data_IF_131147915435
#
_entry.id   IF_131147915435
#
_cell.length_a   1.000
_cell.length_b   1.000
_cell.length_c   1.000
_cell.angle_alpha   90.00
_cell.angle_beta   90.00
_cell.angle_gamma   90.00
#
_symmetry.space_group_name_H-M   'P 1'
#
loop_
_entity.id
_entity.type
_entity.pdbx_description
1 polymer ?
#
# COMPACT_ATOMS: atom_id res chain seq x y z
N UNK A 1 3.78 -24.28 5.72
CA UNK A 1 3.23 -23.40 6.83
C UNK A 1 1.90 -23.02 7.40
N UNK A 2 1.38 -23.04 8.75
CA UNK A 2 0.01 -22.22 8.92
C UNK A 2 0.29 -20.82 8.48
N UNK A 3 -0.36 -19.95 7.70
CA UNK A 3 -0.76 -18.47 7.69
C UNK A 3 -1.25 -18.07 8.52
N UNK A 4 -0.80 -17.08 9.27
CA UNK A 4 -1.79 -16.70 10.35
C UNK A 4 -1.66 -15.12 10.57
N UNK A 5 -3.05 -15.10 9.88
CA UNK A 5 -3.46 -13.54 9.48
C UNK A 5 -3.99 -12.90 10.77
N UNK A 6 -3.91 -11.27 10.91
CA UNK A 6 -4.27 -10.39 11.88
C UNK A 6 -5.60 -10.73 12.14
N UNK A 7 -6.65 -11.46 12.00
CA UNK A 7 -7.90 -11.79 11.88
C UNK A 7 -8.21 -12.80 13.00
N UNK A 8 -9.06 -12.50 14.27
CA UNK A 8 -9.62 -13.61 15.19
C UNK A 8 -9.86 -14.78 14.68
N UNK A 9 -11.16 -14.39 13.86
CA UNK A 9 -11.98 -15.77 13.49
C UNK A 9 -11.81 -16.36 11.91
N UNK A 10 -11.35 -16.02 10.60
CA UNK A 10 -11.64 -15.71 9.99
C UNK A 10 -12.23 -16.56 8.86
N UNK A 11 -13.29 -15.97 8.15
CA UNK A 11 -14.30 -16.95 7.36
C UNK A 11 -14.53 -15.60 6.71
N UNK A 12 -14.66 -16.63 5.02
CA UNK A 12 -14.42 -17.33 4.42
C UNK A 12 -13.10 -18.53 4.42
N UNK A 13 -12.68 -19.54 4.09
CA UNK A 13 -11.30 -19.93 3.88
C UNK A 13 -10.61 -18.59 3.45
N UNK A 14 -9.27 -18.48 4.11
CA UNK A 14 -8.70 -16.93 3.41
C UNK A 14 -7.46 -17.24 2.00
N UNK A 15 -7.03 -18.46 1.54
CA UNK A 15 -6.66 -18.68 0.60
C UNK A 15 -5.08 -17.65 0.28
N UNK A 16 -4.53 -17.02 1.51
CA UNK A 16 -3.75 -16.27 1.15
C UNK A 16 -2.50 -16.36 0.13
N UNK A 17 -2.13 -17.45 0.05
CA UNK A 17 -0.96 -18.25 -0.68
C UNK A 17 -0.93 -17.56 -1.87
N UNK A 18 -1.55 -16.96 -2.37
CA UNK A 18 -2.08 -16.38 -3.80
C UNK A 18 -1.91 -14.94 -4.11
N UNK A 19 -1.28 -14.20 -2.77
CA UNK A 19 -1.17 -12.69 -2.65
C UNK A 19 0.20 -12.41 -1.61
N UNK A 20 0.66 -13.12 -1.03
CA UNK A 20 1.78 -13.25 -0.04
C UNK A 20 2.79 -13.55 -0.99
N UNK A 21 3.71 -12.64 -0.79
CA UNK A 21 4.90 -13.11 -1.46
C UNK A 21 4.69 -12.16 -2.91
N UNK A 22 3.63 -11.67 -3.22
CA UNK A 22 3.42 -10.94 -4.57
C UNK A 22 4.26 -9.24 -4.68
N UNK A 23 4.78 -8.61 -5.50
CA UNK A 23 5.05 -7.36 -6.21
C UNK A 23 4.02 -7.25 -6.59
N UNK A 24 2.97 -6.07 -6.86
CA UNK A 24 2.34 -5.30 -7.48
C UNK A 24 2.66 -3.92 -8.07
N UNK A 25 2.52 -3.09 -9.01
CA UNK A 25 2.68 -1.95 -9.59
C UNK A 25 1.11 -1.28 -10.74
N UNK A 26 0.61 -0.24 -9.70
CA UNK A 26 -0.47 -0.39 -10.42
C UNK A 26 -0.66 1.24 -10.69
N UNK A 27 -1.61 1.53 -11.68
CA UNK A 27 -1.71 2.86 -11.76
C UNK A 27 -3.67 3.35 -11.87
N UNK A 28 -4.02 4.30 -10.49
CA UNK A 28 -5.17 4.42 -10.55
C UNK A 28 -5.48 5.17 -11.61
N UNK A 29 -7.04 5.44 -11.78
CA UNK A 29 -7.27 5.84 -13.19
C UNK A 29 -7.36 7.54 -12.85
N UNK A 30 -7.08 7.80 -11.63
CA UNK A 30 -6.81 9.09 -11.59
C UNK A 30 -5.03 9.65 -12.01
N UNK A 31 -4.49 8.81 -12.48
CA UNK A 31 -2.85 8.71 -12.89
C UNK A 31 -1.85 8.50 -12.21
N UNK A 32 -2.54 7.94 -10.63
CA UNK A 32 -1.09 7.75 -9.87
C UNK A 32 -0.98 6.77 -9.67
N UNK A 33 0.88 6.22 -9.86
CA UNK A 33 0.90 4.96 -10.05
C UNK A 33 2.04 4.62 -8.51
N UNK A 34 1.62 3.30 -7.99
CA UNK A 34 1.91 3.07 -6.81
C UNK A 34 2.39 1.31 -6.70
N UNK A 35 3.40 0.88 -5.93
CA UNK A 35 3.96 -0.84 -5.59
C UNK A 35 3.39 -0.92 -4.82
N UNK A 36 3.05 -2.10 -4.74
CA UNK A 36 3.17 -2.41 -3.63
C UNK A 36 3.59 -4.08 -3.08
N UNK A 37 4.41 -4.36 -2.38
CA UNK A 37 4.51 -5.99 -1.80
C UNK A 37 3.95 -6.74 -0.75
N UNK A 38 3.50 -7.28 -0.82
CA UNK A 38 2.63 -8.02 0.15
C UNK A 38 3.57 -9.20 0.85
N UNK A 39 4.25 -8.32 2.23
CA UNK A 39 5.51 -9.63 2.20
C UNK A 39 4.75 -10.40 2.95
N UNK A 40 4.20 -10.30 3.83
CA UNK A 40 3.65 -11.62 4.64
C UNK A 40 2.31 -11.06 5.00
N UNK A 41 1.73 -12.37 5.80
CA UNK A 41 0.07 -12.13 6.10
C UNK A 41 -0.62 -11.06 7.13
N UNK A 42 0.44 -10.14 7.56
CA UNK A 42 0.60 -8.92 8.81
C UNK A 42 1.27 -7.68 7.99
N UNK A 43 1.70 -7.89 6.92
CA UNK A 43 3.07 -6.50 6.58
C UNK A 43 2.79 -6.53 5.36
N UNK A 44 2.90 -5.21 4.59
CA UNK A 44 3.28 -4.96 3.69
C UNK A 44 4.29 -3.67 3.19
N UNK A 45 5.07 -4.10 1.99
CA UNK A 45 5.80 -2.53 1.92
C UNK A 45 5.34 -2.22 1.19
N UNK A 46 5.50 -0.31 0.50
CA UNK A 46 5.02 0.31 -0.17
C UNK A 46 5.79 1.13 -0.96
N UNK A 47 5.45 2.01 -2.43
CA UNK A 47 6.13 2.88 -3.14
C UNK A 47 5.67 3.76 -3.66
N UNK A 48 5.26 4.34 -3.64
CA UNK A 48 4.64 5.69 -4.41
C UNK A 48 5.65 6.34 -5.42
N UNK A 49 5.09 5.91 -6.73
CA UNK A 49 6.10 6.82 -7.81
C UNK A 49 5.62 8.07 -8.43
N UNK A 50 4.22 8.28 -8.50
CA UNK A 50 3.53 9.57 -8.87
C UNK A 50 2.40 9.66 -8.33
N UNK A 51 2.17 10.95 -8.62
CA UNK A 51 0.86 11.95 -7.55
C UNK A 51 1.02 12.93 -6.68
N UNK A 52 -0.16 12.87 -6.04
CA UNK A 52 0.41 13.78 -4.36
C UNK A 52 0.75 13.54 -3.67
N UNK A 53 1.56 12.66 -3.35
CA UNK A 53 2.44 12.09 -2.28
C UNK A 53 3.68 11.10 -3.08
N UNK A 54 4.01 11.45 -4.25
CA UNK A 54 4.71 10.96 -5.24
C UNK A 54 5.92 10.96 -4.82
N UNK A 55 6.84 9.41 -4.53
CA UNK A 55 8.45 9.58 -3.61
C UNK A 55 8.27 9.21 -2.42
N UNK A 56 7.26 9.28 -1.20
CA UNK A 56 7.04 8.88 -0.59
C UNK A 56 6.95 6.80 -0.44
N UNK A 57 8.02 6.08 0.49
CA UNK A 57 7.99 5.05 0.16
C UNK A 57 7.88 4.15 1.96
N UNK A 58 7.52 3.18 2.29
CA UNK A 58 6.95 2.56 3.77
C UNK A 58 7.71 1.05 3.75
N UNK A 59 8.32 0.50 4.63
CA UNK A 59 8.83 -0.45 5.13
C UNK A 59 7.96 -0.98 6.42
N UNK A 60 7.45 -2.67 6.65
CA UNK A 60 7.30 -2.75 7.86
C UNK A 60 5.45 -2.26 7.96
N UNK A 61 4.48 -1.84 6.99
CA UNK A 61 3.57 -1.45 7.65
C UNK A 61 2.72 -2.73 7.77
N UNK A 62 2.43 -2.54 9.29
CA UNK A 62 1.57 -3.21 9.80
C UNK A 62 -0.65 -3.52 9.08
N UNK A 63 -0.75 -4.64 8.34
CA UNK A 63 -2.27 -4.50 7.82
C UNK A 63 -2.74 -5.93 8.37
N UNK A 64 -4.40 -5.39 8.21
CA UNK A 64 -5.50 -6.18 8.33
C UNK A 64 -5.07 -7.02 6.59
N UNK A 65 -5.15 -8.62 6.34
CA UNK A 65 -4.82 -8.99 4.98
C UNK A 65 -6.08 -10.03 5.23
N UNK A 66 -6.98 -10.61 4.36
CA UNK A 66 -8.19 -11.00 4.48
C UNK A 66 -8.49 -11.84 2.82
N UNK A 67 -8.60 -12.64 2.55
CA UNK A 67 -9.36 -13.48 1.37
C UNK A 67 -10.86 -13.20 1.76
N UNK A 68 -11.76 -12.13 0.83
CA UNK A 68 -13.17 -11.43 0.64
C UNK A 68 -14.12 -13.46 0.04
N UNK A 69 -13.16 -13.75 -1.04
CA UNK A 69 -13.75 -14.78 -1.96
C UNK A 69 -12.34 -15.47 -2.27
N UNK A 70 -12.59 -16.31 -3.42
CA UNK A 70 -11.45 -16.83 -4.30
C UNK A 70 -11.35 -15.86 -5.55
N UNK A 71 -9.70 -15.62 -4.86
CA UNK A 71 -9.11 -14.12 -5.89
C UNK A 71 -9.40 -13.01 -5.37
N UNK A 72 -9.97 -12.79 -4.57
CA UNK A 72 -10.20 -11.57 -3.91
C UNK A 72 -9.80 -11.14 -2.47
N UNK A 73 -8.86 -9.86 -2.53
CA UNK A 73 -8.14 -9.77 -1.08
C UNK A 73 -8.46 -8.54 -0.94
N UNK A 74 -8.63 -8.39 0.34
CA UNK A 74 -8.49 -7.26 1.09
C UNK A 74 -7.32 -6.64 1.96
N UNK A 75 -7.11 -5.43 1.78
CA UNK A 75 -5.80 -4.69 2.67
C UNK A 75 -6.22 -3.57 3.42
N UNK A 76 -6.08 -3.63 4.87
CA UNK A 76 -6.35 -2.36 5.44
C UNK A 76 -5.12 -2.08 6.47
N UNK A 77 -5.12 -0.84 6.45
CA UNK A 77 -4.30 -0.03 7.78
C UNK A 77 -4.54 1.63 7.95
N UNK A 78 -3.57 1.52 9.32
CA UNK A 78 -4.10 3.43 9.66
C UNK A 78 -2.13 3.03 9.46
N UNK A 79 -1.97 4.22 9.19
CA UNK A 79 -0.71 5.35 9.28
C UNK A 79 -0.44 6.25 10.14
N UNK A 80 0.51 6.07 10.67
CA UNK A 80 1.65 7.22 11.61
C UNK A 80 1.08 8.50 11.14
N UNK A 81 0.73 8.86 10.14
CA UNK A 81 0.14 10.03 9.50
C UNK A 81 -1.46 10.43 9.88
N UNK A 82 -1.74 9.50 10.03
CA UNK A 82 -3.55 9.54 10.44
C UNK A 82 -4.41 8.92 9.20
N UNK A 83 -3.70 8.65 7.90
CA UNK A 83 -4.05 8.28 7.09
C UNK A 83 -4.58 6.94 7.02
N UNK A 84 -5.82 6.53 6.55
CA UNK A 84 -6.51 5.08 6.97
C UNK A 84 -6.42 4.95 5.60
N UNK A 85 -6.20 3.46 4.81
CA UNK A 85 -6.44 3.06 3.75
C UNK A 85 -6.80 1.43 3.91
N UNK A 86 -7.92 1.21 2.90
CA UNK A 86 -7.98 -0.27 2.19
C UNK A 86 -8.54 -0.40 0.90
N UNK A 87 -7.72 -1.72 0.45
CA UNK A 87 -7.02 -2.06 -0.99
C UNK A 87 -8.02 -2.90 -0.84
N UNK A 88 -9.00 -3.56 -2.31
CA UNK A 88 -9.25 -4.41 -2.65
C UNK A 88 -8.16 -4.95 -3.79
N UNK A 89 -7.86 -6.18 -4.08
CA UNK A 89 -7.00 -6.61 -5.12
C UNK A 89 -7.49 -7.83 -5.52
N UNK A 90 -7.86 -7.63 -6.87
CA UNK A 90 -8.09 -9.02 -7.72
C UNK A 90 -6.65 -9.41 -8.48
N UNK A 91 -6.30 -10.11 -8.58
CA UNK A 91 -4.97 -10.30 -9.08
C UNK A 91 -5.17 -10.71 -10.81
N UNK A 92 -6.11 -12.21 -10.72
CA UNK A 92 -6.71 -12.70 -11.82
C UNK A 92 -7.78 -11.35 -12.76
N UNK A 93 -8.03 -10.86 -12.56
CA UNK A 93 -8.68 -9.70 -13.42
C UNK A 93 -7.47 -8.45 -13.41
N UNK A 94 -6.16 -8.31 -12.87
CA UNK A 94 -5.35 -6.74 -13.26
C UNK A 94 -6.12 -6.03 -12.36
N UNK A 95 -7.33 -5.87 -11.29
CA UNK A 95 -8.16 -4.95 -11.18
C UNK A 95 -7.89 -4.49 -9.36
N UNK A 96 -7.72 -3.32 -9.26
CA UNK A 96 -7.27 -2.52 -7.77
C UNK A 96 -8.59 -1.44 -7.73
N UNK A 97 -9.05 -1.89 -6.51
CA UNK A 97 -9.95 -0.80 -5.95
C UNK A 97 -9.10 0.19 -4.77
N UNK A 98 -8.75 0.62 -4.16
CA UNK A 98 -8.51 1.90 -3.07
C UNK A 98 -9.01 2.76 -2.74
N UNK A 99 -9.41 2.84 -1.63
CA UNK A 99 -10.16 4.12 -0.69
C UNK A 99 -8.94 4.51 0.32
N UNK A 100 -8.46 5.35 -0.09
CA UNK A 100 -7.43 6.15 0.82
C UNK A 100 -8.40 7.49 1.57
N UNK A 101 -8.29 7.50 3.04
CA UNK A 101 -8.46 8.85 3.88
C UNK A 101 -7.90 9.61 3.96
N UNK A 102 -7.30 10.76 3.79
CA UNK A 102 -6.25 11.47 3.98
C UNK A 102 -6.93 12.33 5.36
N UNK A 103 -6.10 12.86 6.12
CA UNK A 103 -6.44 14.29 7.45
C UNK A 103 -6.22 15.17 6.42
N UNK A 104 -7.03 15.96 6.81
CA UNK A 104 -7.00 17.13 5.73
C UNK A 104 -5.28 18.16 5.70
N UNK A 105 -4.44 17.82 6.71
CA UNK A 105 -3.60 18.50 6.70
C UNK A 105 -2.28 18.00 5.31
N UNK A 106 -3.05 16.35 5.45
CA UNK A 106 -1.92 15.62 4.07
C UNK A 106 -2.56 15.95 2.85
N UNK A 107 -3.99 16.44 2.40
CA UNK A 107 -4.55 17.26 1.23
C UNK A 107 -4.05 18.85 1.20
N UNK A 108 -3.95 19.20 2.34
CA UNK A 108 -3.41 20.74 2.06
C UNK A 108 -1.89 21.02 2.04
N UNK A 109 -0.94 19.75 2.63
CA UNK A 109 0.98 19.90 1.63
C UNK A 109 1.11 18.41 1.76
N UNK A 110 0.63 17.67 1.23
CA UNK A 110 1.43 16.07 0.59
C UNK A 110 2.54 15.95 0.79
N UNK A 111 3.52 16.99 0.51
CA UNK A 111 4.81 16.86 0.16
C UNK A 111 5.60 17.28 1.88
N UNK A 112 4.82 17.14 3.06
CA UNK A 112 5.34 16.68 4.26
C UNK A 112 5.47 14.67 4.39
N UNK A 113 5.13 14.08 3.99
CA UNK A 113 4.88 12.82 3.98
C UNK A 113 6.03 12.19 2.61
N UNK A 114 6.57 12.84 1.94
CA UNK A 114 7.63 12.44 0.84
C UNK A 114 8.74 12.66 1.16
N UNK A 115 8.98 11.01 1.88
CA UNK A 115 10.27 10.61 2.23
C UNK A 115 10.22 8.86 2.59
N UNK A 116 11.50 8.66 3.20
CA UNK A 116 11.27 7.29 3.66
C UNK A 116 10.68 7.15 5.00
N UNK A 117 9.21 6.61 4.97
CA UNK A 117 8.22 7.12 6.30
C UNK A 117 9.54 6.48 7.73
N UNK A 118 9.81 5.76 7.65
CA UNK A 118 10.23 4.29 8.90
C UNK A 118 11.32 5.48 9.76
N UNK A 119 11.98 6.74 8.94
CA UNK A 119 13.24 6.82 9.73
C UNK A 119 12.64 8.27 10.29
N UNK A 120 11.35 8.71 10.48
CA UNK A 120 10.33 9.80 10.38
C UNK A 120 8.95 9.75 11.12
N UNK A 121 9.12 8.57 11.93
CA UNK A 121 7.75 8.26 12.46
C UNK A 121 7.18 9.07 13.21
N UNK A 122 8.00 9.71 14.59
CA UNK A 122 7.65 10.71 15.06
C UNK A 122 7.19 12.28 14.85
N UNK A 123 8.03 12.30 13.80
CA UNK A 123 7.52 13.53 12.65
C UNK A 123 6.32 13.45 12.91
N UNK A 124 5.66 12.43 11.52
CA UNK A 124 4.30 12.20 11.33
C UNK A 124 3.14 11.94 12.17
N UNK A 125 3.31 11.39 13.15
CA UNK A 125 2.62 11.55 14.05
C UNK A 125 2.32 13.15 15.01
N UNK A 126 3.62 13.71 14.97
CA UNK A 126 3.59 15.27 15.63
C UNK A 126 2.42 15.85 14.58
N UNK A 127 2.97 15.76 13.29
CA UNK A 127 1.80 16.00 12.45
C UNK A 127 0.55 16.00 12.21
N UNK A 128 0.63 14.51 12.57
CA UNK A 128 -1.15 14.26 12.43
C UNK A 128 -1.64 14.83 14.00
N UNK A 129 -0.89 14.91 14.77
CA UNK A 129 -1.63 15.41 16.20
C UNK A 129 -2.03 16.84 16.73
N UNK A 130 -0.77 17.58 15.27
CA UNK A 130 -0.57 18.90 15.24
C UNK A 130 -2.40 19.31 14.06
N UNK A 131 -2.33 18.65 12.99
CA UNK A 131 -3.82 18.47 12.33
C UNK A 131 -3.28 19.61 11.13
N UNK A 132 -4.52 19.83 10.64
CA UNK A 132 -6.11 19.71 10.89
C UNK A 132 -6.31 18.22 10.55
N UNK A 133 -7.17 17.66 11.15
CA UNK A 133 -7.49 16.08 10.64
C UNK A 133 -8.83 16.06 9.75
N UNK A 134 -9.29 17.69 9.88
CA UNK A 134 -10.74 17.30 9.43
C UNK A 134 -10.89 18.73 8.16
N UNK A 135 -11.53 18.51 7.49
CA UNK A 135 -12.61 17.17 6.66
C UNK A 135 -11.57 16.28 5.97
N UNK A 136 -12.07 14.95 6.54
CA UNK A 136 -11.31 14.01 5.73
C UNK A 136 -11.37 13.98 4.21
N UNK A 137 -10.36 14.11 3.32
CA UNK A 137 -10.28 14.01 1.96
C UNK A 137 -10.21 12.82 1.81
N UNK A 138 -11.26 12.24 1.05
CA UNK A 138 -11.59 11.10 0.12
C UNK A 138 -11.27 10.32 -0.64
N UNK A 139 -10.36 9.57 -1.54
CA UNK A 139 -10.08 9.31 -2.61
C UNK A 139 -9.79 8.02 -2.67
N UNK A 140 -11.54 7.17 -3.60
CA UNK A 140 -11.71 6.18 -4.00
C UNK A 140 -11.85 6.04 -5.62
N UNK A 141 -10.56 5.42 -5.86
CA UNK A 141 -9.77 4.76 -6.74
C UNK A 141 -10.07 3.52 -7.63
N UNK A 142 -10.66 3.22 -8.63
CA UNK A 142 -9.78 1.55 -9.06
C UNK A 142 -8.53 1.91 -9.67
N UNK A 143 -7.74 0.86 -9.98
CA UNK A 143 -6.97 0.96 -10.50
C UNK A 143 -6.18 -0.23 -11.40
N UNK A 144 -5.43 -0.09 -12.73
CA UNK A 144 -5.14 -1.44 -13.24
C UNK A 144 -3.53 -1.77 -12.76
N UNK A 145 -3.63 -3.00 -12.60
CA UNK A 145 -2.59 -3.49 -12.02
C UNK A 145 -1.64 -3.89 -13.13
N UNK A 146 -0.49 -3.06 -13.91
CA UNK A 146 0.35 -3.11 -14.66
C UNK A 146 1.45 -4.23 -14.39
N UNK A 147 1.35 -4.48 -13.50
CA UNK A 147 2.88 -6.04 -12.90
C UNK A 147 2.45 -6.43 -11.50
N UNK A 148 2.44 -8.22 -12.12
CA UNK A 148 2.16 -8.99 -10.52
C UNK A 148 3.38 -10.16 -10.40
N UNK A 149 4.09 -10.16 -9.89
CA UNK A 149 5.29 -11.42 -9.52
C UNK A 149 5.11 -11.49 -8.36
N UNK A 150 5.32 -13.13 -8.38
CA UNK A 150 6.06 -13.72 -6.99
C UNK A 150 7.21 -13.28 -7.06
N UNK A 151 7.66 -12.94 -5.68
CA UNK A 151 8.95 -11.91 -5.12
C UNK A 151 9.76 -13.29 -4.13
N UNK A 152 9.03 -13.68 -3.42
CA UNK A 152 9.47 -14.32 -2.36
C UNK A 152 8.50 -13.49 -0.90
N UNK A 153 8.80 -14.48 0.26
CA UNK A 153 8.25 -14.42 1.56
C UNK A 153 9.22 -13.51 2.41
N UNK A 154 8.56 -12.13 3.10
CA UNK A 154 9.99 -11.44 4.02
C UNK A 154 11.39 -10.89 2.68
N UNK A 155 11.15 -11.09 1.90
CA UNK A 155 12.46 -10.30 0.69
C UNK A 155 12.50 -9.08 1.44
N UNK A 156 13.48 -8.79 1.99
CA UNK A 156 14.16 -7.21 2.41
C UNK A 156 14.07 -6.11 1.20
N UNK A 157 14.81 -7.05 -0.10
CA UNK A 157 15.43 -6.31 -1.33
C UNK A 157 14.30 -5.71 -2.40
N UNK A 158 13.29 -5.99 -2.18
CA UNK A 158 11.79 -5.77 -2.81
C UNK A 158 11.56 -4.29 -2.96
N UNK A 159 11.23 -3.47 -1.91
CA UNK A 159 11.31 -2.04 -1.91
C UNK A 159 12.75 -1.90 -0.19
N UNK A 160 13.38 -1.65 -1.24
CA UNK A 160 14.65 -1.13 -0.18
C UNK A 160 15.04 0.37 -0.48
N UNK A 161 14.80 1.10 -1.58
CA UNK A 161 15.01 2.19 -1.93
C UNK A 161 14.04 3.22 -2.49
N UNK A 162 14.32 4.48 -2.54
CA UNK A 162 12.90 5.45 -2.84
C UNK A 162 12.91 5.69 -4.38
N UNK A 163 11.60 6.00 -4.97
CA UNK A 163 11.51 5.98 -6.66
C UNK A 163 12.31 6.51 -7.28
N UNK A 164 12.78 7.52 -6.42
CA UNK A 164 13.66 8.33 -7.71
C UNK A 164 15.29 7.76 -7.76
N UNK A 165 15.61 6.98 -6.78
CA UNK A 165 16.79 5.60 -7.42
C UNK A 165 16.14 4.84 -7.95
N UNK A 166 15.46 4.71 -8.19
CA UNK A 166 15.07 3.58 -9.54
C UNK A 166 16.21 3.28 -10.85
N UNK A 167 16.11 2.43 -11.71
CA UNK A 167 16.08 2.73 -13.31
C UNK A 167 15.25 3.27 -13.57
N UNK A 168 15.50 3.97 -14.79
CA UNK A 168 14.62 4.48 -15.73
C UNK A 168 13.63 3.92 -15.97
N UNK A 169 11.97 3.67 -16.26
CA UNK A 169 11.91 2.72 -17.03
C UNK A 169 11.13 1.73 -16.12
N UNK A 170 11.53 1.64 -14.82
CA UNK A 170 11.10 0.46 -13.19
C UNK A 170 9.49 0.28 -13.39
N UNK A 171 9.31 1.77 -13.36
CA UNK A 171 7.71 1.48 -12.91
C UNK A 171 6.84 1.11 -14.24
N UNK A 172 7.73 1.46 -15.05
CA UNK A 172 6.69 0.91 -16.43
C UNK A 172 6.37 -0.34 -16.82
N UNK A 173 7.12 -1.29 -16.14
CA UNK A 173 7.16 -3.07 -16.04
C UNK A 173 5.51 -3.52 -16.30
N UNK A 174 5.48 -4.62 -16.37
CA UNK A 174 4.21 -5.39 -16.82
C UNK A 174 4.46 -6.52 -17.81
N UNK A 175 3.56 -7.79 -16.77
CA UNK A 175 3.50 -9.18 -17.10
C UNK A 175 1.64 -9.35 -17.40
#
# INVERSE_FOLDING_TARGET
MSIHTSVADPAPEQALDSIIGHRFIYTYANGWQYEMYVKNATTIDYRIHSGMVGGRWVKGQEVDLVGLGRGVFKISWNEPTGTSVVVNVVPEDRVLHGTIFFPHWVELDGSKTVLFQNDHLDKMRRFRDQGPTYPIYVVPEFAHITLFEFVGIDDETVIDTAPADLPAGFADRSN
#
